data_IF_314191143809
#
_entry.id   IF_314191143809
#
_cell.length_a   1.000
_cell.length_b   1.000
_cell.length_c   1.000
_cell.angle_alpha   90.00
_cell.angle_beta   90.00
_cell.angle_gamma   90.00
#
_symmetry.space_group_name_H-M   'P 1'
#
loop_
_entity.id
_entity.type
_entity.pdbx_description
1 polymer ?
#
# COMPACT_ATOMS: atom_id res chain seq x y z
N UNK A 1 -7.20 44.27 41.17
CA UNK A 1 -7.40 44.15 39.87
C UNK A 1 -8.33 42.76 39.41
N UNK A 2 -9.20 43.52 38.53
CA UNK A 2 -10.40 42.66 38.04
C UNK A 2 -9.82 41.59 36.51
N UNK A 3 -10.10 40.73 36.73
CA UNK A 3 -10.50 40.16 35.39
C UNK A 3 -11.22 40.07 34.54
N UNK A 4 -10.33 40.29 33.34
CA UNK A 4 -11.46 40.50 32.04
C UNK A 4 -11.94 39.20 31.50
N UNK A 5 -12.91 39.08 31.27
CA UNK A 5 -13.91 38.07 31.25
C UNK A 5 -14.19 37.85 29.57
N UNK A 6 -13.65 36.93 28.32
CA UNK A 6 -14.52 36.91 26.73
C UNK A 6 -15.82 36.66 26.91
N UNK A 7 -16.58 37.71 26.41
CA UNK A 7 -18.11 37.07 26.24
C UNK A 7 -18.32 37.68 24.84
N UNK A 8 -18.76 36.57 24.10
CA UNK A 8 -19.61 36.73 22.76
C UNK A 8 -21.02 36.96 22.70
N UNK A 9 -20.98 38.09 21.82
CA UNK A 9 -22.63 37.43 21.47
C UNK A 9 -23.01 37.26 20.19
N UNK A 10 -23.69 36.25 20.40
CA UNK A 10 -24.32 35.63 19.09
C UNK A 10 -25.44 35.98 18.61
N UNK A 11 -25.92 36.27 17.45
CA UNK A 11 -27.00 37.15 16.93
C UNK A 11 -27.93 35.80 16.75
N UNK A 12 -29.09 35.32 17.28
CA UNK A 12 -29.83 34.18 17.15
C UNK A 12 -30.88 34.56 16.02
N UNK A 13 -31.15 34.13 14.60
CA UNK A 13 -31.81 34.31 14.11
C UNK A 13 -33.42 33.70 14.29
N UNK A 14 -33.57 32.73 15.04
CA UNK A 14 -34.54 32.29 14.80
C UNK A 14 -35.32 33.06 16.70
N UNK A 15 -34.74 33.41 17.38
CA UNK A 15 -35.21 34.36 18.68
C UNK A 15 -35.56 35.54 18.67
N UNK A 16 -34.68 36.12 17.43
CA UNK A 16 -34.47 37.54 17.24
C UNK A 16 -33.75 37.96 18.36
N UNK A 17 -32.75 37.61 18.78
CA UNK A 17 -31.83 38.13 19.97
C UNK A 17 -30.47 38.14 20.12
N UNK A 18 -29.41 38.31 21.17
CA UNK A 18 -28.74 38.28 21.25
C UNK A 18 -28.47 37.16 22.64
N UNK A 19 -27.82 36.13 22.01
CA UNK A 19 -27.31 35.11 23.18
C UNK A 19 -26.02 35.28 23.23
N UNK A 20 -25.53 35.22 24.92
CA UNK A 20 -24.77 35.64 25.59
C UNK A 20 -23.68 34.27 25.97
N UNK A 21 -22.48 33.78 25.02
CA UNK A 21 -21.78 33.03 24.89
C UNK A 21 -20.86 33.07 25.88
N UNK A 22 -20.45 32.08 26.96
CA UNK A 22 -19.73 32.67 28.16
C UNK A 22 -18.81 30.82 27.61
N UNK A 23 -18.05 31.10 26.41
CA UNK A 23 -16.52 29.81 26.32
C UNK A 23 -16.24 29.43 27.47
N UNK A 24 -15.84 29.82 28.59
CA UNK A 24 -15.07 29.68 29.63
C UNK A 24 -16.00 29.07 30.90
N UNK A 25 -17.45 29.25 31.31
CA UNK A 25 -18.34 28.74 31.72
C UNK A 25 -19.69 28.03 30.93
N UNK A 26 -19.38 27.87 29.99
CA UNK A 26 -20.55 26.94 29.22
C UNK A 26 -20.08 26.61 28.01
N UNK A 27 -18.94 25.58 28.23
CA UNK A 27 -18.43 24.76 27.07
C UNK A 27 -18.98 23.94 26.15
N UNK A 28 -20.63 23.38 27.16
CA UNK A 28 -21.26 22.74 26.62
C UNK A 28 -22.26 23.57 25.22
N UNK A 29 -21.56 24.45 25.22
CA UNK A 29 -22.14 25.53 23.62
C UNK A 29 -21.33 24.88 23.07
N UNK A 30 -20.04 24.94 23.02
CA UNK A 30 -18.93 24.51 22.07
C UNK A 30 -19.21 22.95 21.71
N UNK A 31 -20.69 22.56 20.84
CA UNK A 31 -20.74 21.30 20.73
C UNK A 31 -19.76 20.37 19.35
N UNK A 32 -19.42 21.59 18.66
CA UNK A 32 -19.45 21.41 17.07
C UNK A 32 -17.98 21.07 16.79
N UNK A 33 -16.79 21.17 17.54
CA UNK A 33 -15.64 21.24 18.17
C UNK A 33 -14.97 20.09 17.84
N UNK A 34 -15.60 18.68 18.68
CA UNK A 34 -15.20 17.64 18.84
C UNK A 34 -15.68 16.67 17.30
N UNK A 35 -17.07 17.39 16.98
CA UNK A 35 -17.53 16.07 15.81
C UNK A 35 -16.60 17.02 14.72
N UNK A 36 -16.59 18.18 14.28
CA UNK A 36 -15.99 18.37 13.58
C UNK A 36 -14.70 18.01 13.04
N UNK A 37 -13.80 18.21 14.41
CA UNK A 37 -12.36 17.99 14.07
C UNK A 37 -12.12 16.25 13.93
N UNK A 38 -13.12 15.67 14.56
CA UNK A 38 -12.90 13.87 14.27
C UNK A 38 -12.96 13.77 12.91
N UNK A 39 -14.10 14.02 12.03
CA UNK A 39 -14.68 13.97 10.94
C UNK A 39 -13.69 14.95 10.10
N UNK A 40 -12.90 15.61 10.25
CA UNK A 40 -11.84 16.33 9.36
C UNK A 40 -10.78 15.52 9.30
N UNK A 41 -10.36 15.05 10.65
CA UNK A 41 -9.78 14.62 10.60
C UNK A 41 -9.33 12.99 9.81
N UNK A 42 -10.46 12.07 10.62
CA UNK A 42 -11.00 10.89 10.01
C UNK A 42 -10.85 11.10 8.51
N UNK A 43 -11.53 11.84 7.85
CA UNK A 43 -11.51 11.42 6.44
C UNK A 43 -10.59 12.26 5.47
N UNK A 44 -9.31 13.29 6.11
CA UNK A 44 -8.32 13.62 5.52
C UNK A 44 -6.96 12.19 5.86
N UNK A 45 -6.98 11.99 7.29
CA UNK A 45 -6.28 10.69 7.14
C UNK A 45 -6.85 9.47 6.19
N UNK A 46 -8.07 9.13 6.87
CA UNK A 46 -8.53 7.73 5.64
C UNK A 46 -8.21 8.60 3.86
N UNK A 47 -8.46 9.65 3.85
CA UNK A 47 -7.76 10.40 2.26
C UNK A 47 -6.64 9.80 1.80
N UNK A 48 -5.76 10.43 2.74
CA UNK A 48 -4.33 10.48 2.51
C UNK A 48 -4.06 8.70 2.63
N UNK A 49 -4.31 8.15 3.29
CA UNK A 49 -4.06 6.28 3.51
C UNK A 49 -4.63 5.81 2.25
N UNK A 50 -5.42 6.26 1.54
CA UNK A 50 -6.21 5.81 0.77
C UNK A 50 -5.70 6.21 -0.87
N UNK A 51 -5.28 7.55 -0.29
CA UNK A 51 -4.16 7.69 -1.68
C UNK A 51 -2.73 7.28 -1.79
N UNK A 52 -2.29 6.86 -0.23
CA UNK A 52 -1.11 6.13 -0.85
C UNK A 52 -1.17 4.64 -0.49
N UNK A 53 -2.50 4.17 -0.62
CA UNK A 53 -2.36 2.66 -0.95
C UNK A 53 -3.14 2.71 -2.32
N UNK A 54 -3.74 3.55 -2.80
CA UNK A 54 -3.99 4.00 -4.53
C UNK A 54 -3.14 4.66 -5.46
N UNK A 55 -2.10 4.61 -4.65
CA UNK A 55 -0.96 5.21 -5.59
C UNK A 55 -0.37 4.23 -5.90
N UNK A 56 -0.10 4.19 -7.54
CA UNK A 56 0.17 3.21 -8.52
C UNK A 56 1.59 2.45 -7.81
N UNK A 57 2.28 3.33 -7.23
CA UNK A 57 3.68 3.15 -6.99
C UNK A 57 3.40 1.87 -5.52
N UNK A 58 2.56 2.13 -4.54
CA UNK A 58 3.10 1.24 -3.61
C UNK A 58 2.90 0.05 -3.76
N UNK A 59 1.27 -0.36 -3.96
CA UNK A 59 0.79 -1.63 -4.57
C UNK A 59 2.04 -2.61 -5.58
N UNK A 60 2.68 -1.84 -6.45
CA UNK A 60 3.46 -2.10 -7.54
C UNK A 60 4.85 -2.32 -6.56
N UNK A 61 5.31 -1.53 -5.35
CA UNK A 61 6.51 -1.74 -4.72
C UNK A 61 6.02 -3.53 -3.43
N UNK A 62 4.87 -3.32 -3.00
CA UNK A 62 4.54 -4.36 -2.65
C UNK A 62 4.89 -6.13 -3.36
N UNK A 63 4.15 -5.82 -4.57
CA UNK A 63 4.00 -6.96 -5.63
C UNK A 63 5.23 -7.08 -5.94
N UNK A 64 6.43 -6.02 -6.02
CA UNK A 64 7.91 -6.31 -6.31
C UNK A 64 8.68 -6.77 -5.19
N UNK A 65 8.44 -6.70 -4.04
CA UNK A 65 9.22 -7.39 -2.49
C UNK A 65 8.05 -8.56 -2.90
N UNK A 66 7.31 -9.15 -2.72
CA UNK A 66 6.35 -10.48 -2.78
C UNK A 66 7.00 -11.32 -3.72
N UNK A 67 7.40 -10.82 -4.91
CA UNK A 67 7.53 -11.81 -5.95
C UNK A 67 9.37 -11.96 -5.66
N UNK A 68 10.16 -10.74 -4.74
CA UNK A 68 12.01 -10.99 -4.97
C UNK A 68 11.68 -11.93 -3.61
N UNK A 69 10.66 -11.66 -2.64
CA UNK A 69 11.04 -12.21 -1.44
C UNK A 69 10.36 -14.07 -1.90
N UNK A 70 9.87 -14.39 -2.65
CA UNK A 70 9.08 -15.69 -3.27
C UNK A 70 10.25 -16.50 -4.08
N UNK A 71 11.34 -15.73 -4.28
CA UNK A 71 12.53 -16.19 -5.28
C UNK A 71 12.36 -15.81 -6.61
N UNK A 72 11.52 -14.90 -7.12
CA UNK A 72 11.77 -14.60 -8.76
C UNK A 72 12.60 -13.69 -9.27
N UNK A 73 13.45 -14.51 -10.34
CA UNK A 73 14.63 -13.97 -10.64
C UNK A 73 14.44 -14.33 -12.38
N UNK A 74 14.71 -13.30 -12.86
CA UNK A 74 15.10 -13.13 -14.66
C UNK A 74 16.66 -12.49 -15.04
N UNK A 75 16.38 -13.20 -16.18
CA UNK A 75 17.89 -12.06 -17.25
C UNK A 75 17.08 -12.16 -18.41
N UNK A 76 16.58 -11.28 -18.71
CA UNK A 76 15.87 -10.46 -20.49
C UNK A 76 17.22 -10.18 -21.42
N UNK A 77 17.37 -10.95 -22.05
CA UNK A 77 18.89 -11.24 -22.94
C UNK A 77 18.56 -12.53 -23.88
N UNK A 78 19.42 -12.21 -25.66
CA UNK A 78 19.44 -13.28 -25.93
C UNK A 78 19.05 -14.75 -25.84
N UNK A 79 20.00 -14.75 -24.58
CA UNK A 79 19.77 -16.74 -23.98
C UNK A 79 19.29 -16.18 -22.75
N UNK A 80 18.12 -16.05 -22.18
CA UNK A 80 17.63 -15.76 -21.32
C UNK A 80 17.05 -16.61 -20.16
N UNK A 81 16.00 -16.23 -18.62
CA UNK A 81 15.71 -17.36 -18.26
C UNK A 81 14.67 -16.25 -17.39
N UNK A 82 13.39 -17.32 -16.56
CA UNK A 82 12.67 -16.89 -15.77
C UNK A 82 12.45 -17.93 -14.44
N UNK A 83 13.21 -17.90 -13.27
CA UNK A 83 12.58 -18.43 -12.21
C UNK A 83 11.57 -17.97 -11.43
N UNK A 84 10.42 -18.44 -11.48
CA UNK A 84 9.07 -18.18 -10.49
C UNK A 84 8.96 -17.86 -9.19
N UNK A 85 10.31 -18.73 -8.90
CA UNK A 85 10.47 -18.89 -7.69
C UNK A 85 9.34 -20.16 -6.51
N UNK A 86 9.40 -20.00 -4.97
CA UNK A 86 8.70 -21.12 -4.48
C UNK A 86 7.46 -21.05 -5.16
N UNK A 87 6.62 -19.96 -5.34
CA UNK A 87 5.29 -20.03 -5.53
C UNK A 87 4.59 -20.89 -6.64
N UNK A 88 5.49 -21.53 -7.79
CA UNK A 88 5.50 -22.04 -8.48
C UNK A 88 6.33 -23.67 -8.35
N UNK A 89 6.17 -24.06 -7.17
CA UNK A 89 7.32 -25.13 -6.90
C UNK A 89 9.11 -25.07 -7.94
N UNK A 90 9.06 -23.78 -7.82
CA UNK A 90 10.24 -23.71 -8.66
C UNK A 90 10.42 -23.23 -10.09
N UNK A 91 9.46 -23.41 -10.40
CA UNK A 91 9.35 -23.35 -12.15
C UNK A 91 10.25 -22.34 -12.51
N UNK A 92 11.52 -22.99 -13.72
CA UNK A 92 12.23 -21.88 -14.51
C UNK A 92 12.31 -22.19 -16.04
N UNK A 93 11.73 -20.73 -16.37
CA UNK A 93 11.81 -21.09 -18.12
C UNK A 93 12.65 -20.51 -18.70
N UNK A 94 13.34 -21.04 -19.84
CA UNK A 94 14.39 -20.18 -20.23
C UNK A 94 14.25 -20.61 -22.44
N UNK A 95 15.33 -19.77 -22.03
CA UNK A 95 14.98 -19.36 -23.88
C UNK A 95 16.55 -18.98 -24.43
N UNK A 96 16.72 -19.27 -25.67
CA UNK A 96 17.76 -19.01 -26.47
C UNK A 96 18.06 -18.78 -28.24
N UNK A 97 18.73 -17.81 -28.26
CA UNK A 97 18.85 -18.36 -29.90
C UNK A 97 19.45 -19.17 -30.84
N UNK A 98 19.23 -19.31 -31.80
CA UNK A 98 20.58 -20.44 -32.21
C UNK A 98 20.30 -19.76 -33.75
N UNK A 99 21.67 -19.99 -34.22
CA UNK A 99 21.55 -19.32 -35.47
C UNK A 99 22.02 -20.57 -36.28
N UNK A 100 22.80 -21.76 -36.61
CA UNK A 100 23.43 -22.71 -37.22
C UNK A 100 22.46 -23.86 -37.34
N UNK A 101 22.18 -24.91 -38.54
CA UNK A 101 21.67 -26.13 -38.72
C UNK A 101 22.75 -26.95 -38.48
N UNK A 102 22.24 -27.75 -37.57
CA UNK A 102 23.43 -28.89 -37.50
C UNK A 102 23.32 -29.22 -35.72
N UNK A 103 24.34 -30.67 -35.76
CA UNK A 103 23.63 -31.42 -34.20
C UNK A 103 24.34 -30.15 -32.83
N UNK A 104 23.66 -29.70 -32.27
CA UNK A 104 24.01 -28.57 -31.47
C UNK A 104 24.14 -29.00 -30.05
N UNK A 105 25.18 -28.75 -28.99
CA UNK A 105 24.85 -29.08 -27.84
C UNK A 105 24.48 -27.37 -27.13
N UNK A 106 23.41 -27.28 -26.74
CA UNK A 106 22.46 -25.79 -26.17
C UNK A 106 23.00 -25.63 -24.38
N UNK A 107 23.93 -24.87 -24.34
CA UNK A 107 24.07 -24.88 -22.91
C UNK A 107 23.07 -23.98 -22.35
N UNK A 108 22.07 -23.94 -21.26
CA UNK A 108 21.41 -22.87 -20.95
C UNK A 108 21.83 -22.45 -19.68
N UNK A 109 21.13 -21.25 -19.24
CA UNK A 109 21.82 -20.34 -18.39
C UNK A 109 21.89 -20.59 -16.82
N UNK A 110 20.76 -21.56 -16.76
CA UNK A 110 21.22 -22.01 -15.13
C UNK A 110 20.21 -23.69 -15.80
N UNK A 111 21.48 -24.63 -14.73
CA UNK A 111 21.41 -25.83 -14.75
C UNK A 111 19.98 -26.13 -14.29
N UNK A 112 19.42 -27.17 -14.84
CA UNK A 112 17.67 -27.45 -14.48
C UNK A 112 18.30 -28.98 -13.35
N UNK A 113 18.33 -29.03 -12.68
CA UNK A 113 18.38 -29.99 -11.50
C UNK A 113 17.08 -30.76 -11.43
N UNK A 114 16.95 -31.83 -12.31
CA UNK A 114 15.30 -32.71 -11.62
C UNK A 114 15.75 -33.37 -10.75
N UNK A 115 15.61 -33.20 -9.62
CA UNK A 115 15.48 -33.52 -8.52
C UNK A 115 14.16 -34.48 -8.42
N UNK A 116 14.70 -35.82 -8.50
CA UNK A 116 13.25 -36.62 -8.60
C UNK A 116 13.17 -36.92 -7.36
N UNK A 117 12.54 -36.81 -6.49
CA UNK A 117 11.91 -36.94 -5.17
C UNK A 117 11.36 -37.97 -5.25
N UNK A 118 12.26 -39.19 -4.99
CA UNK A 118 11.32 -40.57 -4.98
C UNK A 118 10.36 -40.30 -3.43
N UNK A 119 9.38 -40.49 -3.86
CA UNK A 119 8.84 -40.69 -3.00
C UNK A 119 8.57 -41.69 -2.26
N UNK A 120 8.93 -42.60 -1.24
CA UNK A 120 9.14 -43.73 -0.32
C UNK A 120 7.68 -43.17 0.46
N UNK A 121 6.78 -44.47 -0.30
CA UNK A 121 5.76 -45.20 0.08
C UNK A 121 5.10 -45.90 -1.29
N UNK A 122 4.90 -46.74 -0.68
CA UNK A 122 4.01 -48.07 -1.02
C UNK A 122 4.58 -48.90 -2.16
#
# INVERSE_FOLDING_TARGET
>A
MSILKGILHHWNKTSSAYDTIHPETESAQVTDWNSGIVGTLASTALGSLVTTLSSDSLLAKLIEKVLSATGVKYQTGQNGYLCLGSLFGGLIIQWGYQGNAGNITVNFPHRIYVRMLCGSGQ
#
